data_IF_090826750461
#
_entry.id   IF_090826750461
#
_cell.length_a   1.000
_cell.length_b   1.000
_cell.length_c   1.000
_cell.angle_alpha   90.00
_cell.angle_beta   90.00
_cell.angle_gamma   90.00
#
_symmetry.space_group_name_H-M   'P 1'
#
loop_
_entity.id
_entity.type
_entity.pdbx_description
1 polymer ?
#
# COMPACT_ATOMS: atom_id res chain seq x y z
N UNK A 1 7.87 13.56 20.11
CA UNK A 1 8.66 14.38 18.95
C UNK A 1 9.26 13.66 18.23
N UNK A 2 9.39 12.95 16.92
CA UNK A 2 10.13 12.29 16.05
C UNK A 2 11.32 13.49 15.70
N UNK A 3 12.78 13.10 16.04
CA UNK A 3 13.67 13.50 15.21
C UNK A 3 14.50 12.52 14.88
N UNK A 4 14.10 13.38 13.05
CA UNK A 4 15.16 12.14 11.77
C UNK A 4 16.04 13.12 11.50
N UNK A 5 17.27 12.27 12.16
CA UNK A 5 18.64 12.84 11.65
C UNK A 5 19.03 12.20 10.62
N UNK A 6 18.85 13.50 9.33
CA UNK A 6 19.97 12.74 8.22
C UNK A 6 21.32 13.06 8.30
N UNK A 7 22.11 11.90 7.55
CA UNK A 7 23.49 12.09 7.91
C UNK A 7 24.22 13.11 6.55
N UNK A 8 24.24 14.50 6.95
CA UNK A 8 24.76 15.50 6.24
C UNK A 8 23.45 16.68 5.47
N UNK A 9 22.36 16.44 6.25
CA UNK A 9 21.62 17.40 6.22
C UNK A 9 21.07 18.31 7.26
N UNK A 10 20.20 18.69 7.45
CA UNK A 10 19.38 20.38 8.16
C UNK A 10 18.32 18.62 8.78
N UNK A 11 18.54 18.69 9.88
CA UNK A 11 17.46 18.19 10.94
C UNK A 11 15.63 18.49 10.91
N UNK A 12 15.40 17.88 10.24
CA UNK A 12 13.71 18.53 10.64
C UNK A 12 12.82 17.64 11.54
N UNK A 13 12.16 18.73 12.01
CA UNK A 13 11.62 18.34 13.58
C UNK A 13 9.55 18.26 13.24
N UNK A 14 9.18 16.99 13.25
CA UNK A 14 7.82 17.20 13.29
C UNK A 14 7.28 17.49 14.67
N UNK A 15 6.27 18.02 14.87
CA UNK A 15 5.49 17.60 16.30
C UNK A 15 3.93 17.21 16.45
N UNK A 16 3.78 15.88 16.73
CA UNK A 16 3.13 14.86 16.58
C UNK A 16 2.27 14.53 17.76
N UNK A 17 0.60 15.00 18.09
CA UNK A 17 0.35 14.02 18.79
C UNK A 17 0.52 12.13 18.98
N UNK A 18 0.42 11.51 20.09
CA UNK A 18 0.41 10.09 19.55
C UNK A 18 -0.36 9.30 19.39
N UNK A 19 -2.00 10.21 18.93
CA UNK A 19 -2.46 9.23 17.97
C UNK A 19 -2.23 9.60 16.50
N UNK A 20 -1.61 10.57 16.03
CA UNK A 20 -1.01 11.21 14.77
C UNK A 20 0.24 9.98 14.29
N UNK A 21 1.32 10.32 15.89
CA UNK A 21 2.19 9.23 15.63
C UNK A 21 2.02 7.45 15.37
N UNK A 22 0.85 6.88 15.87
CA UNK A 22 0.46 6.28 15.88
C UNK A 22 -0.10 5.79 14.40
N UNK A 23 -0.94 7.03 14.14
CA UNK A 23 -0.87 6.58 12.44
C UNK A 23 -0.10 7.03 11.01
N UNK A 24 0.73 7.57 11.75
CA UNK A 24 2.31 7.95 10.87
C UNK A 24 2.93 6.18 10.36
N UNK A 25 2.69 5.63 12.09
CA UNK A 25 3.40 3.93 11.83
C UNK A 25 2.36 3.33 10.39
N UNK A 26 1.50 3.68 10.75
CA UNK A 26 0.49 2.86 9.72
C UNK A 26 0.61 3.16 8.23
N UNK A 27 0.82 4.73 7.98
CA UNK A 27 1.58 5.37 6.59
C UNK A 27 2.70 4.99 6.13
N UNK A 28 3.58 4.82 7.11
CA UNK A 28 5.37 4.51 6.94
C UNK A 28 5.02 2.81 6.22
N UNK A 29 4.82 2.17 7.14
CA UNK A 29 4.70 0.81 6.61
C UNK A 29 3.65 0.30 5.29
N UNK A 30 2.31 0.92 5.03
CA UNK A 30 2.15 0.66 3.96
C UNK A 30 2.61 1.38 2.47
N UNK A 31 3.54 2.87 2.77
CA UNK A 31 4.41 3.43 1.75
C UNK A 31 5.38 2.34 1.70
N UNK A 32 6.76 2.08 2.61
CA UNK A 32 7.15 0.82 2.44
C UNK A 32 6.46 -0.41 2.07
N UNK A 33 5.74 -0.95 2.13
CA UNK A 33 5.19 -2.18 1.25
C UNK A 33 4.80 -1.73 0.30
N UNK A 34 4.18 -0.95 -0.38
CA UNK A 34 4.12 -0.58 -1.87
C UNK A 34 4.82 -0.30 -2.52
N UNK A 35 6.35 0.09 -2.08
CA UNK A 35 7.18 0.46 -2.58
C UNK A 35 8.45 -0.59 -2.93
N UNK A 36 8.43 -1.95 -1.80
CA UNK A 36 8.99 -2.52 -1.92
C UNK A 36 8.83 -3.91 -1.75
N UNK A 37 7.87 -4.54 -1.93
CA UNK A 37 6.65 -5.66 -1.41
C UNK A 37 6.77 -6.81 -3.10
N UNK A 38 6.73 -6.18 -3.92
CA UNK A 38 7.31 -6.77 -4.91
C UNK A 38 8.67 -6.67 -5.66
N UNK A 39 9.46 -6.32 -4.85
CA UNK A 39 11.17 -5.96 -4.95
C UNK A 39 11.76 -7.21 -4.39
N UNK A 40 13.17 -7.37 -5.36
CA UNK A 40 13.64 -8.93 -4.53
C UNK A 40 15.38 -7.90 -4.39
N UNK A 41 16.31 -8.08 -5.28
CA UNK A 41 17.55 -7.47 -5.33
C UNK A 41 17.20 -5.63 -5.43
N UNK A 42 16.72 -5.65 -5.83
CA UNK A 42 16.14 -4.10 -6.42
C UNK A 42 15.49 -3.24 -5.33
N UNK A 43 15.59 -3.77 -4.26
CA UNK A 43 14.63 -3.42 -3.17
C UNK A 43 15.53 -1.84 -2.79
N UNK A 44 14.37 -0.99 -2.20
CA UNK A 44 15.19 0.57 -2.10
C UNK A 44 15.12 1.15 -0.66
N UNK A 45 16.30 0.89 -0.19
CA UNK A 45 16.84 0.23 0.98
C UNK A 45 16.20 2.10 1.76
N UNK A 46 16.13 2.93 1.43
CA UNK A 46 16.22 4.60 1.74
C UNK A 46 14.93 4.52 2.44
N UNK A 47 13.55 3.58 1.78
CA UNK A 47 12.15 3.01 2.54
C UNK A 47 12.35 2.81 3.89
N UNK A 48 13.44 1.57 4.08
CA UNK A 48 13.49 0.59 4.87
C UNK A 48 14.17 1.70 6.35
N UNK A 49 15.38 2.22 5.57
CA UNK A 49 15.90 3.19 6.66
C UNK A 49 14.41 4.34 7.47
N UNK A 50 13.91 4.59 6.62
CA UNK A 50 12.66 5.68 7.04
C UNK A 50 11.76 4.81 7.71
N UNK A 51 10.83 3.94 7.86
CA UNK A 51 10.58 3.28 8.52
C UNK A 51 10.92 2.31 9.80
N UNK A 52 12.48 2.19 9.72
CA UNK A 52 13.19 2.03 10.85
C UNK A 52 13.94 3.11 11.64
N UNK A 53 13.71 4.35 11.40
CA UNK A 53 13.99 5.86 11.19
C UNK A 53 12.82 6.09 12.95
N UNK A 54 11.09 5.60 12.14
CA UNK A 54 10.11 6.25 12.61
C UNK A 54 9.41 5.01 13.78
N UNK A 55 10.01 3.71 13.47
CA UNK A 55 9.44 2.80 14.25
C UNK A 55 10.33 2.83 15.71
N UNK A 56 11.59 3.39 15.28
CA UNK A 56 12.48 3.46 16.43
C UNK A 56 12.07 4.57 17.45
N UNK A 57 10.82 5.16 17.62
CA UNK A 57 10.42 6.69 18.69
C UNK A 57 9.46 5.44 18.77
N UNK A 58 8.77 4.09 18.62
CA UNK A 58 7.75 3.26 19.51
C UNK A 58 8.87 3.16 21.16
N UNK A 59 9.74 3.36 21.29
CA UNK A 59 10.64 2.54 22.75
C UNK A 59 10.62 3.82 23.58
N UNK A 60 10.22 4.92 23.03
CA UNK A 60 10.33 6.30 24.00
C UNK A 60 8.84 6.89 24.20
N UNK A 61 8.06 6.20 23.21
CA UNK A 61 6.54 6.73 23.25
C UNK A 61 4.88 5.41 23.85
N UNK A 62 5.58 4.88 24.59
CA UNK A 62 5.15 3.89 24.89
C UNK A 62 4.35 2.94 23.59
N UNK A 63 4.88 2.67 22.99
CA UNK A 63 4.60 1.50 22.05
C UNK A 63 5.49 0.39 21.30
N UNK A 64 6.19 0.01 22.86
CA UNK A 64 7.33 -0.76 22.53
C UNK A 64 6.82 -2.08 21.53
N UNK A 65 5.44 -2.57 21.77
CA UNK A 65 5.16 -3.98 21.29
C UNK A 65 5.07 -3.71 19.97
N UNK A 66 4.91 -2.58 19.30
CA UNK A 66 4.73 -2.53 17.56
C UNK A 66 6.24 -2.58 17.03
N UNK A 67 7.17 -2.37 17.61
CA UNK A 67 8.67 -2.79 17.13
C UNK A 67 9.37 -3.76 17.50
N UNK A 68 10.19 -4.32 16.91
CA UNK A 68 11.07 -5.67 17.52
C UNK A 68 12.69 -5.28 16.38
N UNK A 69 13.14 -5.87 16.85
CA UNK A 69 14.58 -5.25 16.70
C UNK A 69 15.05 -7.03 15.76
N UNK A 70 16.05 -6.71 14.48
CA UNK A 70 16.13 -7.67 13.39
C UNK A 70 17.23 -7.47 12.98
N UNK A 71 18.11 -8.08 12.87
CA UNK A 71 19.65 -7.85 12.31
C UNK A 71 20.40 -6.30 12.57
N UNK A 72 20.23 -5.87 13.64
CA UNK A 72 20.48 -4.83 13.94
C UNK A 72 19.79 -3.39 13.61
N UNK A 73 18.38 -3.73 12.87
CA UNK A 73 17.79 -2.69 12.53
C UNK A 73 16.55 -2.62 13.80
N UNK A 74 15.36 -1.98 13.73
CA UNK A 74 14.59 -1.93 14.17
C UNK A 74 13.07 -1.75 13.10
N UNK A 75 12.48 -2.81 13.45
CA UNK A 75 11.69 -2.87 12.12
C UNK A 75 9.97 -3.19 12.73
N UNK A 76 8.85 -2.65 12.19
CA UNK A 76 7.46 -3.49 12.66
C UNK A 76 7.06 -5.03 13.08
N UNK A 77 6.89 -4.82 14.49
CA UNK A 77 6.92 -6.13 14.66
C UNK A 77 5.65 -7.10 14.28
N UNK A 78 5.98 -8.61 14.83
CA UNK A 78 4.68 -8.84 13.94
C UNK A 78 3.27 -8.73 14.45
N UNK A 79 3.30 -7.90 16.19
CA UNK A 79 2.12 -7.28 16.46
C UNK A 79 1.70 -6.50 16.05
N UNK A 80 2.35 -5.60 15.03
CA UNK A 80 2.11 -4.36 14.43
C UNK A 80 1.32 -5.28 13.20
N UNK A 81 2.06 -6.02 12.44
CA UNK A 81 1.66 -6.25 11.32
C UNK A 81 0.21 -7.10 11.30
N UNK A 82 -0.30 -7.94 12.65
CA UNK A 82 -1.22 -8.49 12.65
C UNK A 82 -2.85 -7.52 13.46
N UNK A 83 -2.08 -6.72 13.71
CA UNK A 83 -2.74 -5.33 14.26
C UNK A 83 -4.20 -4.80 13.34
N UNK A 84 -4.56 -5.42 11.93
CA UNK A 84 -5.18 -5.03 10.96
C UNK A 84 -5.01 -4.47 9.89
N UNK A 85 -3.25 -3.77 9.84
CA UNK A 85 -2.38 -3.04 8.77
C UNK A 85 -3.02 -3.97 7.14
N UNK A 86 -2.31 -5.59 7.87
CA UNK A 86 -3.01 -6.40 6.55
C UNK A 86 -4.11 -6.50 6.16
N UNK A 87 -5.51 -6.68 6.79
CA UNK A 87 -6.88 -6.17 6.60
C UNK A 87 -6.78 -5.22 5.72
N UNK A 88 -6.19 -4.14 6.13
CA UNK A 88 -6.79 -2.89 4.57
C UNK A 88 -6.02 -2.79 4.11
N UNK A 89 -4.65 -3.38 3.39
CA UNK A 89 -3.68 -3.68 2.40
C UNK A 89 -5.02 -4.91 1.04
N UNK A 90 -5.20 -5.97 1.97
CA UNK A 90 -5.93 -6.71 1.32
C UNK A 90 -7.21 -6.69 0.42
N UNK A 91 -8.07 -5.56 1.25
CA UNK A 91 -9.57 -5.11 0.81
C UNK A 91 -8.82 -3.80 -0.01
N UNK A 92 -8.16 -3.34 0.04
CA UNK A 92 -7.28 -2.28 -0.71
C UNK A 92 -7.07 -3.34 -2.62
N UNK A 93 -6.07 -4.21 -2.13
CA UNK A 93 -5.74 -5.03 -3.42
C UNK A 93 -6.93 -5.65 -3.73
N UNK A 94 -7.98 -6.40 -3.13
CA UNK A 94 -9.20 -6.84 -3.97
C UNK A 94 -9.97 -6.16 -4.53
N UNK A 95 -10.16 -4.55 -4.13
CA UNK A 95 -10.91 -3.59 -4.81
C UNK A 95 -10.23 -3.52 -6.31
N UNK A 96 -8.96 -3.05 -6.32
CA UNK A 96 -8.35 -2.47 -7.47
C UNK A 96 -7.89 -3.75 -7.83
N UNK A 97 -7.96 -4.81 -7.93
CA UNK A 97 -7.97 -6.12 -8.67
C UNK A 97 -9.04 -6.09 -9.63
N UNK A 98 -10.09 -6.23 -9.48
CA UNK A 98 -11.25 -5.90 -10.09
C UNK A 98 -11.61 -4.98 -10.75
N UNK A 99 -11.18 -3.26 -9.98
CA UNK A 99 -11.10 -2.44 -11.12
C UNK A 99 -10.37 -2.50 -12.04
N UNK A 100 -9.07 -2.58 -12.28
CA UNK A 100 -8.15 -2.83 -13.01
C UNK A 100 -8.45 -3.97 -14.06
N UNK A 101 -9.31 -4.88 -13.35
CA UNK A 101 -9.55 -5.97 -14.43
C UNK A 101 -10.74 -5.30 -15.60
N UNK A 102 -11.53 -5.28 -14.86
CA UNK A 102 -12.44 -4.17 -15.25
C UNK A 102 -12.11 -3.16 -16.52
N UNK A 103 -11.48 -2.34 -16.05
CA UNK A 103 -10.89 -1.59 -17.36
C UNK A 103 -10.19 -2.52 -18.35
N UNK A 104 -9.25 -2.58 -17.93
CA UNK A 104 -8.75 -3.70 -19.01
C UNK A 104 -9.69 -4.48 -20.39
N UNK A 105 -10.81 -5.35 -19.51
CA UNK A 105 -11.58 -5.71 -20.45
C UNK A 105 -12.38 -5.00 -21.05
N UNK A 106 -12.36 -4.21 -20.42
CA UNK A 106 -13.37 -2.70 -21.32
C UNK A 106 -12.85 -2.07 -22.20
N UNK A 107 -11.60 -2.11 -22.07
CA UNK A 107 -10.88 -1.04 -23.15
C UNK A 107 -10.29 -2.01 -24.37
N UNK A 108 -10.46 -3.60 -24.05
CA UNK A 108 -10.07 -4.54 -24.92
C UNK A 108 -11.59 -5.10 -26.02
N UNK A 109 -12.18 -4.88 -25.32
CA UNK A 109 -13.66 -4.71 -25.82
C UNK A 109 -14.16 -3.58 -27.01
N UNK A 110 -13.82 -2.48 -26.42
CA UNK A 110 -13.24 -1.43 -27.33
C UNK A 110 -12.32 -0.97 -28.56
N UNK A 111 -12.04 -1.68 -28.20
CA UNK A 111 -10.40 -1.73 -29.28
C UNK A 111 -9.38 -0.58 -28.52
N UNK A 112 -9.18 -0.48 -27.75
CA UNK A 112 -8.82 1.20 -27.63
C UNK A 112 -7.62 0.95 -26.47
N UNK A 113 -6.34 1.44 -26.47
CA UNK A 113 -5.73 1.11 -25.65
C UNK A 113 -5.08 2.22 -24.33
N UNK A 114 -6.40 3.32 -24.39
CA UNK A 114 -6.24 3.75 -23.22
C UNK A 114 -7.53 4.75 -22.72
N UNK A 115 -8.25 4.82 -21.73
CA UNK A 115 -9.34 6.35 -21.68
C UNK A 115 -8.76 7.71 -22.29
N UNK A 116 -9.99 8.12 -23.06
CA UNK A 116 -9.64 9.64 -23.37
C UNK A 116 -11.22 10.12 -23.82
N UNK A 117 -10.99 10.88 -23.35
CA UNK A 117 -12.44 12.34 -23.23
C UNK A 117 -13.73 11.57 -24.30
N UNK A 118 -13.03 11.25 -25.17
CA UNK A 118 -14.08 10.82 -26.47
C UNK A 118 -14.83 9.54 -26.21
N UNK A 119 -14.37 8.46 -24.87
CA UNK A 119 -13.85 7.19 -25.11
C UNK A 119 -14.74 6.79 -23.53
N UNK A 120 -14.58 7.65 -22.85
CA UNK A 120 -14.56 7.68 -21.05
C UNK A 120 -16.05 7.29 -20.81
N UNK A 121 -17.01 8.12 -21.39
CA UNK A 121 -17.62 7.66 -20.77
C UNK A 121 -18.62 5.94 -20.97
N UNK A 122 -18.20 5.58 -22.11
CA UNK A 122 -18.95 4.09 -23.06
C UNK A 122 -17.61 3.06 -21.91
N UNK A 123 -16.55 3.52 -21.75
CA UNK A 123 -15.56 2.67 -20.96
C UNK A 123 -16.28 2.76 -19.21
N UNK A 124 -16.70 3.46 -19.42
CA UNK A 124 -17.41 4.14 -17.44
C UNK A 124 -18.57 3.21 -17.91
N UNK A 125 -19.63 2.64 -18.47
CA UNK A 125 -20.55 1.89 -18.49
C UNK A 125 -20.18 0.09 -18.95
N UNK A 126 -19.12 -0.10 -19.48
CA UNK A 126 -18.40 -1.46 -19.79
C UNK A 126 -18.02 -1.59 -18.51
N UNK A 127 -17.18 -0.47 -17.77
CA UNK A 127 -16.19 -1.42 -16.52
C UNK A 127 -17.74 -1.63 -15.36
N UNK A 128 -19.07 -0.64 -15.58
CA UNK A 128 -19.79 -0.83 -14.12
C UNK A 128 -20.59 -2.05 -14.50
N UNK A 129 -20.75 -3.22 -16.37
CA UNK A 129 -20.96 -3.99 -16.51
C UNK A 129 -20.48 -5.28 -15.88
N UNK A 130 -18.95 -5.46 -16.13
CA UNK A 130 -17.89 -5.70 -15.57
C UNK A 130 -17.71 -6.29 -14.36
N UNK A 131 -18.13 -4.87 -12.94
CA UNK A 131 -17.99 -5.01 -12.22
C UNK A 131 -19.08 -5.50 -11.38
N UNK A 132 -20.44 -5.66 -11.84
CA UNK A 132 -21.54 -6.39 -11.72
C UNK A 132 -21.45 -7.58 -11.79
N UNK A 133 -20.86 -7.96 -12.84
CA UNK A 133 -20.48 -9.24 -12.66
C UNK A 133 -19.45 -10.20 -11.94
N UNK A 134 -18.43 -9.10 -12.31
CA UNK A 134 -17.16 -9.72 -10.15
C UNK A 134 -17.87 -10.08 -9.05
N UNK A 135 -19.20 -8.78 -9.05
CA UNK A 135 -19.43 -8.97 -7.87
C UNK A 135 -20.35 -9.95 -7.30
N UNK A 136 -20.74 -10.35 -8.11
CA UNK A 136 -21.76 -11.75 -8.44
C UNK A 136 -21.16 -13.21 -8.31
N UNK A 137 -20.12 -13.38 -9.23
CA UNK A 137 -19.47 -14.35 -9.76
C UNK A 137 -17.93 -14.33 -9.66
N UNK A 138 -17.28 -13.63 -9.16
CA UNK A 138 -16.22 -12.96 -8.72
C UNK A 138 -14.92 -13.69 -10.06
N UNK A 139 -14.15 -14.25 -10.18
CA UNK A 139 -13.80 -14.96 -11.28
C UNK A 139 -14.08 -15.85 -12.27
N UNK A 140 -14.92 -16.38 -11.89
CA UNK A 140 -15.78 -17.68 -12.36
C UNK A 140 -16.20 -17.74 -13.70
N UNK A 141 -16.32 -16.77 -14.51
CA UNK A 141 -17.11 -17.02 -15.76
C UNK A 141 -15.69 -16.17 -16.61
N UNK A 142 -14.57 -16.17 -15.98
CA UNK A 142 -13.54 -15.41 -16.68
C UNK A 142 -12.59 -16.88 -17.47
N UNK A 143 -12.39 -16.93 -18.89
CA UNK A 143 -11.66 -17.88 -19.29
C UNK A 143 -10.32 -17.17 -19.88
N UNK A 144 -9.49 -18.02 -19.59
CA UNK A 144 -8.36 -18.08 -20.19
C UNK A 144 -7.66 -19.29 -21.32
N UNK A 145 -7.30 -18.77 -22.40
CA UNK A 145 -7.37 -19.72 -22.99
C UNK A 145 -5.68 -20.20 -23.39
N UNK A 146 -5.06 -21.45 -23.26
CA UNK A 146 -3.94 -21.71 -23.09
C UNK A 146 -3.15 -22.69 -24.21
#
# INVERSE_FOLDING_TARGET
QILCSVKGGVTMKIDLTEKQFRRLLDLVYVGNWVMNSTRGDDRIREYDDVESTVFANCLSHGMVPLVEAYQGELIPSRAFAEGGIHEAIMAYEDTMFFEILAQELALRDMDSDAPTPENVDELRERMDTYLGEFEQHGTDNITVEM
#
